data_IF_763240008510
#
_entry.id   IF_763240008510
#
_cell.length_a   1.000
_cell.length_b   1.000
_cell.length_c   1.000
_cell.angle_alpha   90.00
_cell.angle_beta   90.00
_cell.angle_gamma   90.00
#
_symmetry.space_group_name_H-M   'P 1'
#
loop_
_entity.id
_entity.type
_entity.pdbx_description
1 polymer ?
#
# COMPACT_ATOMS: atom_id res chain seq x y z
N UNK A 1 -3.51 14.37 7.88
CA UNK A 1 -3.17 13.00 7.62
C UNK A 1 -2.81 12.80 6.27
N UNK A 2 -2.17 11.22 5.59
CA UNK A 2 -1.60 10.84 4.80
C UNK A 2 -1.94 11.69 3.38
N UNK A 3 -3.87 11.99 3.21
CA UNK A 3 -4.26 12.62 2.74
C UNK A 3 -4.45 13.61 2.60
N UNK A 4 -3.91 14.12 3.43
CA UNK A 4 -3.79 16.10 3.47
C UNK A 4 -2.29 16.22 2.80
N UNK A 5 -1.38 15.65 2.99
CA UNK A 5 0.28 15.58 2.60
C UNK A 5 0.15 15.59 1.52
N UNK A 6 -0.06 14.31 0.77
CA UNK A 6 0.28 13.54 -0.52
C UNK A 6 0.08 14.70 -1.84
N UNK A 7 1.77 14.63 -1.91
CA UNK A 7 2.12 15.58 -3.51
C UNK A 7 2.38 14.46 -4.56
N UNK A 8 1.67 14.69 -5.84
CA UNK A 8 1.79 14.00 -6.85
C UNK A 8 2.73 15.32 -7.40
N UNK A 9 4.60 14.52 -7.84
CA UNK A 9 5.26 15.59 -8.40
C UNK A 9 4.44 15.94 -10.11
N UNK A 10 4.37 17.19 -10.20
CA UNK A 10 3.98 18.17 -11.58
C UNK A 10 5.09 17.57 -12.64
N UNK A 11 6.06 17.69 -12.15
CA UNK A 11 7.47 18.39 -12.79
C UNK A 11 7.95 17.23 -14.00
N UNK A 12 7.62 15.58 -14.00
CA UNK A 12 8.17 14.96 -14.53
C UNK A 12 7.85 13.68 -14.76
N UNK A 13 7.63 12.77 -13.37
CA UNK A 13 6.98 11.12 -13.94
C UNK A 13 5.89 11.03 -13.69
N UNK A 14 4.72 11.78 -13.03
CA UNK A 14 3.43 11.16 -12.80
C UNK A 14 3.49 10.29 -11.37
N UNK A 15 4.54 9.96 -11.35
CA UNK A 15 4.40 9.02 -10.00
C UNK A 15 4.67 10.49 -8.43
N UNK A 16 4.78 8.93 -7.71
CA UNK A 16 4.59 10.40 -6.01
C UNK A 16 5.73 10.27 -5.72
N UNK A 17 5.88 11.80 -4.92
CA UNK A 17 7.20 12.29 -4.67
C UNK A 17 7.81 11.10 -3.54
N UNK A 18 8.37 10.72 -3.36
CA UNK A 18 9.88 9.70 -2.17
C UNK A 18 9.36 9.74 -1.28
N UNK A 19 9.14 10.71 -0.54
CA UNK A 19 8.88 11.12 0.93
C UNK A 19 7.23 10.84 1.24
N UNK A 20 6.35 10.84 0.19
CA UNK A 20 4.39 10.43 0.34
C UNK A 20 5.05 8.45 0.72
N UNK A 21 6.05 7.86 -0.45
CA UNK A 21 6.11 6.82 -0.24
C UNK A 21 6.90 6.15 1.27
N UNK A 22 7.81 7.01 1.87
CA UNK A 22 8.18 6.54 2.94
C UNK A 22 7.22 6.63 4.18
N UNK A 23 5.93 8.10 3.91
CA UNK A 23 5.15 8.07 4.60
C UNK A 23 4.04 7.01 4.90
N UNK A 24 3.76 6.52 3.75
CA UNK A 24 2.77 4.90 3.37
C UNK A 24 3.31 3.87 4.03
N UNK A 25 5.10 3.45 3.89
CA UNK A 25 5.63 2.56 4.42
C UNK A 25 5.84 2.37 5.74
N UNK A 26 6.14 3.93 6.62
CA UNK A 26 5.92 3.99 7.96
C UNK A 26 4.24 3.69 8.21
N UNK A 27 3.04 4.37 7.39
CA UNK A 27 1.94 3.84 7.78
C UNK A 27 1.46 2.40 7.78
N UNK A 28 1.91 1.89 6.71
CA UNK A 28 1.70 0.10 6.76
C UNK A 28 2.50 -0.62 7.91
N UNK A 29 3.98 -0.10 8.59
CA UNK A 29 4.17 -0.81 10.06
C UNK A 29 3.72 -0.71 10.85
N UNK A 30 2.95 0.68 10.85
CA UNK A 30 1.78 0.89 12.10
C UNK A 30 0.44 0.15 12.19
N UNK A 31 -0.01 -0.03 10.43
CA UNK A 31 -1.08 -0.28 10.20
C UNK A 31 -1.94 -1.46 11.34
N UNK A 32 -1.06 -3.02 11.77
CA UNK A 32 -1.77 -3.28 12.77
C UNK A 32 -2.20 -3.15 14.18
N UNK A 33 -0.90 -2.29 14.52
CA UNK A 33 -1.42 -1.92 16.03
C UNK A 33 -2.34 -0.73 16.16
N UNK A 34 -3.05 0.18 14.79
CA UNK A 34 -3.95 1.10 14.86
C UNK A 34 -5.47 0.13 14.28
N UNK A 35 -5.16 -0.50 13.42
CA UNK A 35 -6.65 -1.17 13.41
C UNK A 35 -7.20 -1.90 14.19
N UNK A 36 -6.32 -2.63 15.04
CA UNK A 36 -6.44 -2.83 16.70
C UNK A 36 -7.27 -2.06 17.00
N UNK A 37 -7.21 -0.62 17.08
CA UNK A 37 -8.07 0.07 17.81
C UNK A 37 -8.97 0.59 17.36
N UNK A 38 -9.61 -0.16 15.88
CA UNK A 38 -10.75 0.64 15.00
C UNK A 38 -11.50 -0.07 15.02
N UNK A 39 -13.12 -0.69 15.07
CA UNK A 39 -13.97 -1.31 15.15
C UNK A 39 -13.57 -2.18 13.23
N UNK A 40 -14.53 -2.74 13.26
CA UNK A 40 -14.91 -3.80 11.79
C UNK A 40 -15.31 -2.91 10.61
N UNK A 41 -15.17 -2.96 9.56
CA UNK A 41 -16.09 -1.34 8.87
C UNK A 41 -17.16 -1.95 8.76
N UNK A 42 -18.07 -3.37 9.14
CA UNK A 42 -19.31 -3.76 9.17
C UNK A 42 -19.93 -2.98 10.37
N UNK A 43 -19.60 -3.32 11.30
CA UNK A 43 -19.23 -2.21 12.92
C UNK A 43 -20.00 -1.07 12.84
N UNK A 44 -18.90 -0.35 11.66
CA UNK A 44 -19.15 1.30 11.45
C UNK A 44 -19.89 1.50 10.49
N UNK A 45 -20.35 0.39 10.32
CA UNK A 45 -21.81 1.04 8.95
C UNK A 45 -23.00 0.59 10.06
N UNK A 46 -22.89 -0.29 10.45
CA UNK A 46 -24.00 -0.41 11.18
C UNK A 46 -24.17 0.62 12.49
N UNK A 47 -23.86 0.96 13.00
CA UNK A 47 -23.39 1.82 14.04
C UNK A 47 -23.52 3.49 13.23
N UNK A 48 -23.28 3.97 12.16
CA UNK A 48 -23.65 4.65 11.32
C UNK A 48 -25.07 4.88 10.60
N UNK A 49 -25.21 3.81 10.67
CA UNK A 49 -26.67 3.56 9.93
C UNK A 49 -27.58 4.06 11.34
N UNK A 50 -27.75 3.43 12.43
CA UNK A 50 -28.40 3.45 13.85
C UNK A 50 -28.58 5.18 14.10
N UNK A 51 -26.89 5.91 13.70
CA UNK A 51 -27.04 7.03 14.31
C UNK A 51 -27.47 8.22 13.20
N UNK A 52 -27.49 7.78 11.90
CA UNK A 52 -27.93 8.63 11.14
C UNK A 52 -29.62 8.59 10.93
N UNK A 53 -30.19 6.93 11.19
CA UNK A 53 -31.72 6.87 11.64
C UNK A 53 -32.29 7.44 13.63
N UNK A 54 -31.38 7.44 14.00
CA UNK A 54 -31.84 8.12 15.79
C UNK A 54 -31.89 9.50 15.48
N UNK A 55 -30.67 9.97 15.10
CA UNK A 55 -30.46 12.01 15.42
C UNK A 55 -30.89 12.90 13.66
N UNK A 56 -31.01 11.76 13.08
CA UNK A 56 -31.32 12.52 11.28
C UNK A 56 -30.28 13.42 11.03
N UNK A 57 -28.76 12.67 11.44
CA UNK A 57 -27.58 13.48 11.31
C UNK A 57 -26.34 12.82 10.55
N UNK A 58 -25.60 13.32 9.91
CA UNK A 58 -24.63 12.99 9.57
C UNK A 58 -23.43 12.48 10.76
N UNK A 59 -22.97 11.21 10.41
CA UNK A 59 -22.22 10.34 11.85
C UNK A 59 -20.89 11.30 11.02
N UNK A 60 -20.16 12.63 11.32
CA UNK A 60 -18.70 12.47 10.77
C UNK A 60 -17.54 11.88 11.31
N UNK A 61 -17.68 11.54 12.93
CA UNK A 61 -16.44 10.91 13.38
C UNK A 61 -16.70 9.42 13.09
N UNK A 62 -17.59 8.65 13.06
CA UNK A 62 -17.66 7.37 12.25
C UNK A 62 -17.36 7.19 11.54
N UNK A 63 -17.75 8.42 9.72
CA UNK A 63 -17.20 7.97 8.40
C UNK A 63 -15.93 8.32 9.15
N UNK A 64 -15.21 9.38 9.48
CA UNK A 64 -13.41 9.20 9.74
C UNK A 64 -12.58 8.09 9.94
N UNK A 65 -13.12 7.55 11.11
CA UNK A 65 -13.02 6.35 11.55
C UNK A 65 -13.07 4.68 10.55
N UNK A 66 -13.99 5.47 9.82
CA UNK A 66 -14.51 4.43 8.53
C UNK A 66 -13.13 4.52 7.65
N UNK A 67 -12.97 6.03 7.72
CA UNK A 67 -11.90 6.07 5.70
C UNK A 67 -10.86 5.66 6.43
N UNK A 68 -10.02 5.92 8.09
CA UNK A 68 -8.94 5.07 8.54
C UNK A 68 -8.66 4.61 8.22
N UNK A 69 -10.25 3.32 8.44
CA UNK A 69 -9.92 1.82 8.31
C UNK A 69 -9.52 1.30 7.40
N UNK A 70 -10.33 1.90 6.12
CA UNK A 70 -10.15 1.68 5.29
C UNK A 70 -8.89 1.89 4.13
N UNK A 71 -8.09 3.08 4.59
CA UNK A 71 -7.05 3.33 4.38
C UNK A 71 -5.72 3.07 4.80
N UNK A 72 -5.94 2.64 6.36
CA UNK A 72 -5.12 1.33 6.78
C UNK A 72 -5.08 -0.25 6.22
N UNK A 73 -6.42 -0.78 5.86
CA UNK A 73 -6.78 -1.86 4.93
C UNK A 73 -6.05 -2.00 3.90
N UNK A 74 -6.39 -0.73 3.05
CA UNK A 74 -5.34 -0.51 2.11
C UNK A 74 -4.05 -0.88 1.47
N UNK A 75 -3.20 0.14 2.54
CA UNK A 75 -2.36 0.01 2.56
C UNK A 75 -1.42 -1.15 2.67
N UNK A 76 -1.94 -1.50 4.23
CA UNK A 76 -1.64 -3.25 4.74
C UNK A 76 -1.84 -4.08 3.42
N UNK A 77 -2.45 -4.17 2.05
CA UNK A 77 -2.44 -4.88 1.57
C UNK A 77 -0.89 -5.13 0.51
N UNK A 78 -0.85 -6.05 -0.15
CA UNK A 78 0.52 -6.53 -0.42
C UNK A 78 0.71 -5.98 -2.43
N UNK A 79 -0.79 -5.15 -2.61
CA UNK A 79 -0.64 -4.47 -3.98
C UNK A 79 0.44 -3.28 -3.84
N UNK A 80 0.39 -2.52 -3.16
CA UNK A 80 0.93 -1.49 -2.45
C UNK A 80 2.89 -1.44 -2.90
N UNK A 81 3.06 -0.31 -4.05
CA UNK A 81 4.52 -0.49 -4.07
C UNK A 81 5.18 0.17 -3.22
N UNK A 82 6.40 -0.21 -2.55
CA UNK A 82 7.48 0.07 -1.04
C UNK A 82 8.44 0.84 -1.79
N UNK A 83 8.76 1.46 -0.89
CA UNK A 83 10.61 2.18 -1.18
C UNK A 83 11.01 1.05 -1.52
N UNK A 84 11.14 -0.22 -1.36
CA UNK A 84 12.01 -1.63 -1.73
C UNK A 84 11.29 -2.97 -1.26
N UNK A 85 11.43 -3.60 -2.30
CA UNK A 85 10.49 -4.91 -2.53
C UNK A 85 11.45 -5.65 -2.45
N UNK A 86 11.77 -6.83 -1.61
CA UNK A 86 12.42 -8.22 -1.24
C UNK A 86 12.98 -8.62 -3.12
N UNK A 87 13.95 -9.25 -3.14
CA UNK A 87 13.43 -10.10 -4.14
C UNK A 87 13.25 -11.75 -3.79
N UNK A 88 12.20 -11.83 -4.97
CA UNK A 88 11.36 -13.28 -5.23
C UNK A 88 11.61 -13.58 -6.35
N UNK A 89 11.69 -15.59 -6.52
CA UNK A 89 12.10 -16.11 -7.07
C UNK A 89 10.72 -16.44 -7.96
N UNK A 90 10.55 -15.75 -9.05
CA UNK A 90 9.56 -15.99 -10.27
C UNK A 90 9.19 -17.25 -10.49
N UNK A 91 10.49 -17.68 -11.17
CA UNK A 91 10.69 -19.32 -11.81
C UNK A 91 11.97 -20.09 -11.51
N UNK A 92 11.70 -21.16 -11.56
CA UNK A 92 13.28 -22.46 -11.33
C UNK A 92 12.27 -23.32 -12.66
N UNK A 93 13.66 -23.59 -13.08
CA UNK A 93 13.01 -24.25 -14.48
C UNK A 93 14.76 -24.51 -14.75
N UNK A 94 14.60 -25.57 -16.05
CA UNK A 94 15.53 -26.41 -16.65
C UNK A 94 15.70 -25.92 -18.01
N UNK A 95 16.84 -25.83 -18.64
CA UNK A 95 17.07 -25.86 -19.87
C UNK A 95 16.68 -27.19 -20.41
N UNK A 96 15.64 -27.86 -21.50
CA UNK A 96 15.53 -29.23 -22.18
C UNK A 96 16.42 -29.25 -22.82
N UNK A 97 17.77 -28.06 -23.45
CA UNK A 97 19.02 -28.49 -24.00
C UNK A 97 20.01 -28.96 -23.80
N UNK A 98 20.69 -28.00 -22.52
CA UNK A 98 21.63 -28.02 -22.10
C UNK A 98 21.45 -28.94 -20.48
N UNK A 99 20.45 -29.30 -20.23
CA UNK A 99 20.04 -29.83 -18.71
C UNK A 99 20.52 -28.81 -17.78
N UNK A 100 20.80 -27.80 -17.87
CA UNK A 100 21.04 -26.35 -16.76
C UNK A 100 20.43 -26.05 -16.08
N UNK A 101 20.22 -26.28 -15.19
CA UNK A 101 19.32 -24.97 -14.06
C UNK A 101 19.11 -23.86 -14.36
N UNK A 102 17.98 -22.71 -14.77
CA UNK A 102 17.76 -21.27 -14.42
C UNK A 102 16.90 -21.03 -13.38
N UNK A 103 16.88 -19.77 -12.85
CA UNK A 103 16.40 -18.94 -12.07
C UNK A 103 15.44 -17.66 -12.70
N UNK A 104 14.72 -17.09 -12.52
CA UNK A 104 14.53 -15.65 -12.58
C UNK A 104 13.85 -15.58 -11.47
N UNK A 105 14.34 -14.44 -11.07
CA UNK A 105 14.45 -13.71 -9.60
C UNK A 105 14.25 -12.01 -10.35
N UNK A 106 13.33 -11.24 -9.75
CA UNK A 106 12.81 -9.94 -9.39
C UNK A 106 12.64 -9.00 -8.31
N UNK A 107 13.13 -7.85 -8.60
CA UNK A 107 13.22 -7.03 -6.89
C UNK A 107 12.66 -5.61 -7.61
N UNK A 108 12.33 -5.09 -6.34
CA UNK A 108 11.90 -3.42 -7.06
C UNK A 108 12.71 -2.55 -6.09
N UNK A 109 12.81 -1.24 -6.76
CA UNK A 109 13.22 -0.36 -5.21
C UNK A 109 12.13 0.93 -6.43
N UNK A 110 12.18 2.03 -5.45
CA UNK A 110 11.95 3.11 -5.64
C UNK A 110 13.04 4.07 -5.71
N UNK A 111 13.62 4.70 -6.87
CA UNK A 111 14.27 6.00 -7.33
C UNK A 111 14.17 7.01 -6.90
N UNK A 112 14.22 7.67 -5.34
CA UNK A 112 13.58 8.65 -5.34
C UNK A 112 14.44 10.40 -5.81
N UNK A 113 15.46 9.94 -6.59
CA UNK A 113 15.61 11.30 -7.48
C UNK A 113 14.70 11.62 -8.42
N UNK A 114 14.32 10.69 -9.46
CA UNK A 114 13.85 10.48 -10.64
C UNK A 114 12.26 10.46 -9.92
N UNK A 115 11.73 10.18 -8.95
CA UNK A 115 10.57 9.60 -8.37
C UNK A 115 9.87 8.62 -9.63
N UNK A 116 10.84 7.47 -9.31
CA UNK A 116 9.90 6.39 -10.56
C UNK A 116 10.55 5.10 -9.79
N UNK A 117 9.56 4.17 -10.23
CA UNK A 117 9.46 2.67 -9.37
C UNK A 117 10.67 2.35 -10.65
N UNK A 118 11.20 1.61 -10.25
CA UNK A 118 12.78 0.25 -10.67
C UNK A 118 12.71 -1.52 -10.71
N UNK A 119 11.84 -1.53 -11.85
CA UNK A 119 12.04 -3.06 -11.43
C UNK A 119 13.11 -3.80 -12.08
N UNK A 120 13.87 -4.75 -11.26
CA UNK A 120 14.58 -5.60 -11.35
C UNK A 120 14.68 -6.75 -11.70
N UNK A 121 15.52 -7.18 -12.94
CA UNK A 121 15.30 -9.18 -13.53
C UNK A 121 16.26 -9.72 -13.51
N UNK A 122 16.89 -10.43 -13.21
CA UNK A 122 18.31 -11.00 -13.12
C UNK A 122 17.61 -12.54 -13.69
N UNK A 123 18.55 -13.54 -14.50
CA UNK A 123 18.40 -14.77 -15.18
C UNK A 123 19.61 -15.63 -14.99
N UNK A 124 19.53 -16.36 -13.86
CA UNK A 124 20.98 -16.99 -13.75
C UNK A 124 20.91 -18.62 -14.07
#
# INVERSE_FOLDING_TARGET
GFMDTFRISRADSGYPVFQNLLELENDRRQADSRLANIPQAGELREEMADFILRHKELPVALQRSMAERLYLEGVKSETTFGPFTLAQTAKVSVNPKTMRPYYLVHWASFDGSANLPLIYMVTV
#
